data_IF_909663499361
#
_entry.id   IF_909663499361
#
_cell.length_a   1.000
_cell.length_b   1.000
_cell.length_c   1.000
_cell.angle_alpha   90.00
_cell.angle_beta   90.00
_cell.angle_gamma   90.00
#
_symmetry.space_group_name_H-M   'P 1'
#
loop_
_entity.id
_entity.type
_entity.pdbx_description
1 polymer ?
#
# COMPACT_ATOMS: atom_id res chain seq x y z
N UNK A 1 -33.24 -19.96 0.85
CA UNK A 1 -33.47 -21.99 1.05
C UNK A 1 -34.26 -22.63 -0.08
N UNK A 2 -35.30 -22.18 -0.48
CA UNK A 2 -36.51 -22.54 -1.07
C UNK A 2 -35.89 -22.60 -2.74
N UNK A 3 -34.91 -21.41 -2.72
CA UNK A 3 -34.79 -21.49 -4.49
C UNK A 3 -33.67 -22.33 -5.03
N UNK A 4 -32.68 -22.73 -3.68
CA UNK A 4 -31.50 -23.78 -3.53
C UNK A 4 -32.11 -25.32 -3.38
N UNK A 5 -32.99 -25.61 -2.89
CA UNK A 5 -33.64 -26.68 -2.36
C UNK A 5 -34.03 -26.88 -3.87
N UNK A 6 -34.73 -26.13 -4.48
CA UNK A 6 -35.72 -26.63 -5.91
C UNK A 6 -34.79 -26.76 -7.01
N UNK A 7 -33.48 -26.18 -7.19
CA UNK A 7 -32.36 -26.42 -7.66
C UNK A 7 -31.87 -27.81 -7.56
N UNK A 8 -31.41 -27.81 -6.40
CA UNK A 8 -31.14 -29.31 -6.06
C UNK A 8 -31.37 -30.89 -6.57
N UNK A 9 -33.06 -30.10 -6.34
CA UNK A 9 -34.01 -31.25 -6.18
C UNK A 9 -34.14 -31.76 -8.27
N UNK A 10 -34.36 -30.73 -8.82
CA UNK A 10 -34.50 -30.87 -10.70
C UNK A 10 -33.25 -30.66 -11.28
N UNK A 11 -31.88 -30.33 -10.60
CA UNK A 11 -30.55 -30.30 -11.45
C UNK A 11 -29.86 -31.47 -11.34
N UNK A 12 -29.78 -32.45 -12.05
CA UNK A 12 -28.65 -33.43 -11.54
C UNK A 12 -27.14 -33.16 -11.35
N UNK A 13 -26.78 -31.93 -11.95
CA UNK A 13 -25.46 -31.20 -12.09
C UNK A 13 -25.21 -30.03 -10.89
N UNK A 14 -26.55 -29.39 -10.29
CA UNK A 14 -26.38 -28.70 -9.38
C UNK A 14 -25.89 -29.72 -7.55
N UNK A 15 -24.52 -29.75 -7.48
CA UNK A 15 -24.03 -29.35 -6.09
C UNK A 15 -24.11 -31.07 -5.59
N UNK A 16 -24.77 -32.15 -6.66
CA UNK A 16 -25.53 -33.08 -6.32
C UNK A 16 -23.83 -34.00 -6.95
N UNK A 17 -22.67 -33.58 -6.62
CA UNK A 17 -21.32 -33.96 -6.77
C UNK A 17 -20.75 -34.82 -6.03
N UNK A 18 -21.27 -35.03 -4.82
CA UNK A 18 -20.90 -35.13 -3.34
C UNK A 18 -21.29 -36.56 -2.59
N UNK A 19 -20.82 -37.68 -2.63
CA UNK A 19 -20.53 -38.55 -1.96
C UNK A 19 -21.18 -38.94 -0.45
N UNK A 20 -22.02 -39.01 -0.19
CA UNK A 20 -22.50 -38.54 0.92
C UNK A 20 -22.51 -40.23 1.92
N UNK A 21 -22.30 -39.96 3.43
CA UNK A 21 -22.26 -41.64 4.21
C UNK A 21 -23.65 -41.87 3.95
N UNK A 22 -24.84 -40.97 3.65
CA UNK A 22 -26.28 -41.97 3.45
C UNK A 22 -26.21 -42.57 2.58
N UNK A 23 -25.71 -42.17 1.17
CA UNK A 23 -25.72 -43.11 0.35
C UNK A 23 -24.90 -44.94 0.23
N UNK A 24 -23.10 -44.14 0.86
CA UNK A 24 -22.88 -45.15 1.17
C UNK A 24 -23.32 -46.41 2.34
N UNK A 25 -24.16 -45.99 3.11
CA UNK A 25 -24.92 -47.20 3.88
C UNK A 25 -25.95 -47.48 2.68
N UNK A 26 -26.89 -47.01 1.91
CA UNK A 26 -27.55 -47.67 1.53
C UNK A 26 -27.01 -48.45 0.05
N UNK A 27 -25.78 -47.95 -0.44
CA UNK A 27 -24.92 -49.15 -1.50
C UNK A 27 -24.67 -50.32 0.06
N UNK A 28 -24.27 -50.07 1.19
CA UNK A 28 -23.91 -51.52 1.76
C UNK A 28 -25.13 -52.21 1.80
N UNK A 29 -26.35 -51.63 2.44
CA UNK A 29 -27.59 -52.43 2.87
C UNK A 29 -28.04 -52.94 1.43
N UNK A 30 -27.97 -52.45 0.09
CA UNK A 30 -27.79 -53.62 -1.05
C UNK A 30 -26.85 -54.45 -1.30
N UNK A 31 -25.79 -54.24 -0.86
CA UNK A 31 -25.17 -55.12 -1.44
C UNK A 31 -25.03 -56.61 -0.64
N UNK A 32 -25.38 -56.38 0.61
CA UNK A 32 -25.68 -57.27 1.79
C UNK A 32 -27.37 -58.23 1.20
N UNK A 33 -28.05 -57.49 0.26
CA UNK A 33 -29.37 -57.80 -0.46
C UNK A 33 -29.22 -58.64 -1.60
N UNK A 34 -27.63 -58.93 -2.18
CA UNK A 34 -27.05 -59.37 -3.40
C UNK A 34 -27.96 -58.29 -4.53
N UNK A 35 -27.97 -57.26 -3.97
CA UNK A 35 -28.94 -55.95 -4.99
C UNK A 35 -27.50 -55.54 -6.03
N UNK A 36 -27.68 -54.71 -7.18
CA UNK A 36 -26.69 -53.85 -7.89
C UNK A 36 -26.36 -52.82 -7.02
N UNK A 37 -24.84 -52.61 -6.63
CA UNK A 37 -24.19 -51.47 -6.19
C UNK A 37 -23.37 -50.48 -6.92
N UNK A 38 -23.45 -49.33 -6.71
CA UNK A 38 -22.95 -47.90 -7.86
C UNK A 38 -21.42 -48.02 -6.95
N UNK A 39 -21.02 -48.82 -6.28
CA UNK A 39 -19.15 -48.64 -5.72
C UNK A 39 -19.03 -49.68 -6.16
N UNK A 40 -17.67 -50.12 -6.36
CA UNK A 40 -16.48 -48.97 -6.87
C UNK A 40 -16.72 -48.16 -8.19
N UNK A 41 -16.66 -46.45 -7.89
CA UNK A 41 -16.38 -45.78 -8.87
C UNK A 41 -15.26 -45.85 -9.76
N UNK A 42 -15.87 -46.34 -11.63
CA UNK A 42 -14.77 -46.04 -12.61
C UNK A 42 -14.00 -44.81 -12.20
N UNK A 43 -12.51 -44.72 -12.58
CA UNK A 43 -11.42 -43.87 -13.17
C UNK A 43 -12.21 -42.65 -13.35
N UNK A 44 -12.96 -42.90 -14.30
CA UNK A 44 -13.65 -41.56 -15.01
C UNK A 44 -14.43 -40.91 -13.82
N UNK A 45 -15.48 -41.26 -13.24
CA UNK A 45 -16.54 -41.23 -12.30
C UNK A 45 -15.82 -40.59 -11.14
N UNK A 46 -14.90 -41.44 -10.68
CA UNK A 46 -13.63 -40.70 -9.49
C UNK A 46 -13.72 -38.85 -9.53
N UNK A 47 -13.42 -38.60 -10.56
CA UNK A 47 -12.72 -37.03 -11.23
C UNK A 47 -14.38 -36.02 -11.22
N UNK A 48 -15.60 -36.80 -11.04
CA UNK A 48 -17.07 -36.05 -11.25
C UNK A 48 -17.38 -36.16 -9.91
N UNK A 49 -17.55 -37.34 -8.75
CA UNK A 49 -17.59 -37.54 -8.12
C UNK A 49 -16.99 -37.67 -6.75
N UNK A 50 -17.03 -37.21 -5.50
CA UNK A 50 -15.97 -37.07 -4.57
C UNK A 50 -16.69 -37.22 -3.24
N UNK A 51 -16.09 -37.96 -2.71
CA UNK A 51 -16.61 -38.08 -1.05
C UNK A 51 -16.47 -36.78 -0.26
N UNK A 52 -17.26 -36.31 0.89
CA UNK A 52 -17.40 -35.43 1.77
C UNK A 52 -15.88 -35.25 2.27
N UNK A 53 -15.03 -36.16 2.50
CA UNK A 53 -13.92 -36.39 3.45
C UNK A 53 -12.78 -36.37 2.57
N UNK A 54 -12.62 -35.91 1.33
CA UNK A 54 -11.49 -35.83 0.76
C UNK A 54 -11.09 -34.13 0.46
N UNK A 55 -9.90 -34.15 0.37
CA UNK A 55 -9.42 -33.22 0.37
C UNK A 55 -9.07 -31.99 -0.47
N UNK A 56 -9.48 -33.05 -2.04
CA UNK A 56 -9.62 -32.45 -3.51
C UNK A 56 -10.77 -31.61 -3.79
N UNK A 57 -10.42 -30.50 -4.27
CA UNK A 57 -11.40 -29.76 -4.64
C UNK A 57 -12.34 -30.13 -5.92
N UNK A 58 -13.89 -29.94 -6.24
CA UNK A 58 -13.97 -30.55 -7.74
C UNK A 58 -13.50 -28.89 -8.62
N UNK A 59 -13.54 -29.06 -10.15
CA UNK A 59 -13.11 -28.55 -10.95
C UNK A 59 -14.14 -27.04 -10.65
N UNK A 60 -15.29 -26.65 -10.57
CA UNK A 60 -16.54 -25.72 -9.85
C UNK A 60 -15.69 -25.10 -8.89
N UNK A 61 -15.39 -25.77 -8.16
CA UNK A 61 -14.84 -25.27 -6.60
C UNK A 61 -13.24 -24.33 -7.08
N UNK A 62 -12.55 -24.96 -7.81
CA UNK A 62 -11.18 -24.09 -7.94
C UNK A 62 -11.85 -23.20 -8.44
N UNK A 63 -12.86 -23.13 -9.96
CA UNK A 63 -13.12 -21.66 -10.86
C UNK A 63 -13.33 -20.97 -9.74
N UNK A 64 -14.35 -20.94 -9.18
CA UNK A 64 -14.91 -20.16 -7.67
C UNK A 64 -13.76 -19.63 -6.71
N UNK A 65 -12.75 -20.78 -6.67
CA UNK A 65 -11.51 -20.46 -5.70
C UNK A 65 -10.66 -19.21 -6.88
N UNK A 66 -10.55 -19.62 -7.68
CA UNK A 66 -9.55 -18.96 -8.51
C UNK A 66 -10.07 -17.21 -8.43
N UNK A 67 -11.08 -17.09 -9.30
CA UNK A 67 -11.71 -16.17 -8.90
C UNK A 67 -11.79 -15.35 -7.64
N UNK A 68 -11.97 -16.24 -6.47
CA UNK A 68 -11.93 -15.25 -5.28
C UNK A 68 -10.25 -14.73 -4.57
N UNK A 69 -9.86 -15.78 -5.59
CA UNK A 69 -7.94 -15.30 -5.20
C UNK A 69 -7.59 -14.57 -6.01
N UNK A 70 -7.79 -13.96 -7.16
CA UNK A 70 -7.54 -13.28 -8.17
C UNK A 70 -8.23 -11.39 -7.39
N UNK A 71 -9.58 -11.91 -7.43
CA UNK A 71 -9.99 -10.61 -6.47
C UNK A 71 -9.42 -10.17 -5.49
N UNK A 72 -8.95 -10.98 -4.51
CA UNK A 72 -8.11 -10.72 -3.62
C UNK A 72 -6.20 -10.81 -3.64
N UNK A 73 -5.99 -10.59 -4.72
CA UNK A 73 -5.01 -10.23 -5.21
C UNK A 73 -4.43 -9.22 -5.99
N UNK A 74 -5.58 -8.71 -6.69
CA UNK A 74 -6.27 -7.44 -7.24
C UNK A 74 -6.37 -6.07 -6.26
N UNK A 75 -7.15 -6.45 -4.97
CA UNK A 75 -7.45 -5.70 -3.81
C UNK A 75 -5.95 -5.63 -2.92
N UNK A 76 -4.95 -6.73 -2.90
CA UNK A 76 -3.81 -6.33 -2.20
C UNK A 76 -2.64 -5.17 -3.01
N UNK A 77 -2.78 -5.86 -3.92
CA UNK A 77 -1.86 -5.02 -5.31
C UNK A 77 -2.34 -3.49 -5.01
N UNK A 78 -3.79 -3.02 -5.30
CA UNK A 78 -3.96 -1.90 -5.01
C UNK A 78 -3.48 -1.21 -3.90
N UNK A 79 -3.45 -1.93 -2.45
CA UNK A 79 -3.17 -1.15 -1.19
C UNK A 79 -1.98 -1.00 -1.45
N UNK A 80 -0.84 -2.44 -1.80
CA UNK A 80 0.75 -2.36 -2.16
C UNK A 80 1.07 -0.80 -3.04
N UNK A 81 -0.28 -0.49 -4.02
CA UNK A 81 0.37 0.97 -4.48
C UNK A 81 0.26 2.17 -4.04
N UNK A 82 -0.58 1.77 -2.86
CA UNK A 82 -0.89 3.58 -2.06
C UNK A 82 -0.10 3.75 -0.98
N UNK A 83 0.17 1.97 -0.55
CA UNK A 83 1.44 2.26 0.60
C UNK A 83 2.97 2.72 0.21
N UNK A 84 2.77 1.98 -1.16
CA UNK A 84 4.85 2.48 -2.06
C UNK A 84 4.31 3.95 -2.46
N UNK A 85 3.08 4.96 -2.92
CA UNK A 85 2.97 6.34 -2.99
C UNK A 85 3.10 7.06 -1.86
N UNK A 86 2.95 6.77 -0.75
CA UNK A 86 2.74 7.72 0.40
C UNK A 86 4.47 7.23 0.96
N UNK A 87 4.94 6.48 0.78
CA UNK A 87 6.66 5.89 1.16
C UNK A 87 6.91 6.69 -0.16
N UNK A 88 7.27 7.07 -0.97
CA UNK A 88 8.17 7.79 -2.25
C UNK A 88 7.79 8.67 -1.58
N UNK A 89 6.63 9.90 -1.32
CA UNK A 89 6.49 11.16 -1.19
C UNK A 89 7.26 11.38 0.03
N UNK A 90 6.89 10.59 1.04
CA UNK A 90 8.26 10.49 2.23
C UNK A 90 9.31 10.57 1.93
N UNK A 91 10.27 9.68 1.62
CA UNK A 91 11.28 9.69 1.27
C UNK A 91 11.70 11.05 0.18
N UNK A 92 10.68 11.33 -0.94
CA UNK A 92 11.26 12.12 -1.66
C UNK A 92 11.34 13.85 -0.77
N UNK A 93 10.43 13.86 -0.03
CA UNK A 93 10.16 15.12 0.93
C UNK A 93 11.93 15.09 1.93
N UNK A 94 11.82 13.79 2.96
CA UNK A 94 13.24 13.64 3.38
C UNK A 94 14.40 13.79 2.91
N UNK A 95 14.62 13.74 1.42
CA UNK A 95 15.79 13.64 0.24
C UNK A 95 15.80 15.40 0.37
N UNK A 96 14.43 16.00 -0.26
CA UNK A 96 14.43 17.81 -0.54
C UNK A 96 15.08 18.49 0.87
N UNK A 97 14.61 18.01 2.30
CA UNK A 97 14.99 18.13 3.43
C UNK A 97 16.50 17.80 3.91
N UNK A 98 17.10 16.61 3.29
CA UNK A 98 18.50 16.69 3.42
C UNK A 98 19.66 17.42 2.65
N UNK A 99 18.65 17.77 1.18
CA UNK A 99 19.92 18.40 0.56
C UNK A 99 19.11 20.02 0.50
N UNK A 100 18.47 20.48 0.67
CA UNK A 100 18.23 21.54 0.79
C UNK A 100 18.73 22.44 2.14
N UNK A 101 19.08 21.77 2.86
CA UNK A 101 19.77 22.09 4.27
C UNK A 101 21.36 23.23 3.65
N UNK A 102 20.46 24.18 3.08
CA UNK A 102 22.26 25.09 2.73
C UNK A 102 22.41 26.16 3.63
N UNK A 103 23.59 26.01 4.47
CA UNK A 103 23.99 26.85 5.48
C UNK A 103 24.53 27.74 4.53
N UNK A 104 24.28 28.88 3.50
CA UNK A 104 25.15 29.78 2.82
C UNK A 104 25.69 30.71 3.97
N UNK A 105 26.53 30.67 4.74
CA UNK A 105 27.58 31.58 4.93
C UNK A 105 27.46 32.75 3.97
N UNK A 106 26.80 33.52 3.51
CA UNK A 106 26.92 34.59 2.39
C UNK A 106 28.31 35.23 3.25
N UNK A 107 29.39 34.99 2.04
CA UNK A 107 30.85 35.43 2.32
C UNK A 107 30.57 36.90 2.18
N UNK A 108 30.72 38.00 3.11
CA UNK A 108 30.94 39.08 3.08
C UNK A 108 30.62 39.95 1.76
N UNK A 109 29.18 40.88 1.77
CA UNK A 109 29.56 41.99 1.17
C UNK A 109 30.78 42.70 1.51
N UNK A 110 31.43 42.85 1.00
CA UNK A 110 33.06 43.76 0.56
C UNK A 110 32.71 44.96 1.26
N UNK A 111 32.55 45.61 2.33
CA UNK A 111 31.94 46.65 2.84
C UNK A 111 32.94 47.98 2.39
N UNK A 112 32.59 48.56 1.65
CA UNK A 112 33.28 49.50 1.04
C UNK A 112 33.41 50.54 2.26
N UNK A 113 34.27 51.30 2.59
CA UNK A 113 34.27 52.42 4.01
C UNK A 113 34.67 53.59 3.36
N UNK A 114 33.93 54.11 3.62
CA UNK A 114 33.87 55.59 2.63
C UNK A 114 34.39 56.22 4.29
N UNK A 115 35.78 57.01 4.03
CA UNK A 115 36.40 58.28 5.19
C UNK A 115 36.31 59.30 4.71
N UNK A 116 35.72 60.12 5.41
CA UNK A 116 35.33 61.35 5.14
C UNK A 116 36.59 62.37 6.16
N UNK A 117 37.40 62.99 5.57
CA UNK A 117 38.60 64.08 5.58
C UNK A 117 38.35 65.40 6.38
N UNK A 118 38.62 66.41 7.41
CA UNK A 118 38.01 67.68 7.77
C UNK A 118 37.46 67.91 8.95
N UNK A 119 37.72 68.70 9.79
CA UNK A 119 37.67 69.05 11.00
C UNK A 119 36.93 70.27 11.09
N UNK A 120 35.63 70.13 9.85
CA UNK A 120 34.55 71.25 9.96
C UNK A 120 33.02 70.83 10.24
N UNK A 121 32.22 71.92 10.82
CA UNK A 121 30.89 71.40 10.82
C UNK A 121 30.32 70.47 9.81
N UNK A 122 30.52 70.84 8.65
CA UNK A 122 30.40 70.41 7.56
C UNK A 122 31.12 68.67 7.32
N UNK A 123 31.79 68.59 7.65
CA UNK A 123 32.49 67.09 7.58
C UNK A 123 31.68 66.46 8.62
N UNK A 124 31.64 66.87 9.80
CA UNK A 124 30.77 66.36 10.82
C UNK A 124 29.32 66.04 10.29
N UNK A 125 29.17 66.90 9.62
CA UNK A 125 27.33 66.51 8.99
C UNK A 125 27.67 65.31 8.36
N UNK A 126 28.59 65.44 7.11
CA UNK A 126 28.75 64.26 6.32
C UNK A 126 29.11 62.79 7.14
N UNK A 127 30.14 62.79 8.59
CA UNK A 127 30.19 61.11 8.51
C UNK A 127 29.39 60.61 9.54
N UNK A 128 28.41 61.85 9.84
CA UNK A 128 27.06 61.24 10.75
C UNK A 128 26.28 60.16 9.70
N UNK A 129 26.03 61.18 8.55
CA UNK A 129 25.11 60.69 7.38
C UNK A 129 25.72 59.42 6.59
N UNK A 130 27.28 59.28 6.63
CA UNK A 130 28.20 57.91 5.79
C UNK A 130 27.57 56.98 7.01
N UNK A 131 28.26 56.85 8.42
CA UNK A 131 27.69 56.24 9.55
C UNK A 131 26.73 55.45 9.74
N UNK A 132 25.56 56.51 9.24
CA UNK A 132 23.68 55.65 8.89
C UNK A 132 23.78 55.38 8.21
N UNK A 133 24.29 55.58 6.95
CA UNK A 133 24.04 54.46 5.98
C UNK A 133 25.50 53.36 5.68
N UNK A 134 26.00 53.34 6.10
CA UNK A 134 27.10 52.39 6.40
C UNK A 134 26.23 50.88 6.27
N UNK A 135 26.75 49.74 6.03
CA UNK A 135 26.06 48.32 6.14
C UNK A 135 26.95 48.27 7.56
N UNK A 136 25.73 48.08 8.92
CA UNK A 136 26.52 47.53 9.76
C UNK A 136 27.09 45.98 9.56
N UNK A 137 27.89 45.39 9.83
CA UNK A 137 28.76 44.23 9.06
C UNK A 137 28.18 42.90 10.44
N UNK A 138 26.52 43.13 10.35
CA UNK A 138 25.70 42.19 10.52
C UNK A 138 25.74 40.98 9.75
N UNK A 139 26.35 40.14 10.27
CA UNK A 139 26.53 38.41 9.26
C UNK A 139 25.28 38.35 9.09
N UNK A 140 24.60 38.17 7.88
CA UNK A 140 23.17 37.76 7.92
C UNK A 140 23.37 36.31 7.63
N UNK A 141 23.63 35.16 8.49
CA UNK A 141 23.71 34.02 8.47
C UNK A 141 21.93 33.71 8.15
N UNK A 142 21.91 32.94 6.20
CA UNK A 142 20.73 32.50 5.89
C UNK A 142 20.43 31.25 6.30
N UNK A 143 19.36 31.13 7.27
CA UNK A 143 19.13 29.44 7.33
C UNK A 143 17.92 29.07 6.82
N UNK A 144 18.34 28.27 6.01
CA UNK A 144 17.02 27.75 4.96
C UNK A 144 16.04 26.66 5.68
N UNK A 145 16.25 26.05 6.80
CA UNK A 145 15.62 24.87 7.50
C UNK A 145 14.57 25.47 7.67
N UNK A 146 13.93 26.59 8.35
CA UNK A 146 12.93 26.84 8.28
C UNK A 146 12.03 26.78 7.21
N UNK A 147 12.62 27.20 6.01
CA UNK A 147 11.75 27.05 5.17
C UNK A 147 11.61 25.26 4.37
N UNK A 148 11.83 24.22 4.50
CA UNK A 148 11.97 23.17 4.45
C UNK A 148 10.64 22.14 5.03
N UNK A 149 9.86 21.78 4.08
CA UNK A 149 9.33 20.74 4.15
C UNK A 149 9.26 19.77 5.24
N UNK A 150 8.67 19.64 6.32
CA UNK A 150 8.49 18.91 7.40
C UNK A 150 8.28 17.42 6.91
N UNK A 151 9.05 15.92 6.82
CA UNK A 151 8.60 14.69 5.97
C UNK A 151 7.74 14.00 7.58
N UNK A 152 6.18 13.94 7.28
CA UNK A 152 5.50 13.22 8.35
C UNK A 152 5.82 11.78 7.94
N UNK A 153 6.36 10.91 8.77
CA UNK A 153 5.73 9.60 8.43
C UNK A 153 4.41 9.12 7.98
N UNK A 154 4.44 8.23 7.29
CA UNK A 154 3.08 7.13 7.15
C UNK A 154 2.36 6.66 8.12
N UNK A 155 1.18 7.08 8.57
CA UNK A 155 0.70 6.63 9.77
C UNK A 155 0.24 4.89 9.73
N UNK A 156 0.59 3.57 10.52
CA UNK A 156 0.33 2.43 10.02
C UNK A 156 -0.37 1.52 11.28
N UNK A 157 -0.65 2.87 12.08
CA UNK A 157 -1.32 2.31 13.38
C UNK A 157 -3.22 2.88 13.30
N UNK A 158 -3.68 3.24 12.43
CA UNK A 158 -5.07 3.46 12.32
C UNK A 158 -5.81 2.04 11.41
#
# INVERSE_FOLDING_TARGET
>A
VIHYRHKWLTNERFDNQYITQDLRQIDLIRAKQDKETVLPLNPRERNKYIPLTSITLIAVEKIHLTKSAVFLSLTTFKLCIHMMVDYSLYWILSTIRYHGRFETKVQQVNSVGIYVSGEGYLASLYRSIVRAFSPSDANIEIDTLPCLPDPIPPNLDR
#
